data_IF_662740222197
#
_entry.id   IF_662740222197
#
_cell.length_a   1.000
_cell.length_b   1.000
_cell.length_c   1.000
_cell.angle_alpha   90.00
_cell.angle_beta   90.00
_cell.angle_gamma   90.00
#
_symmetry.space_group_name_H-M   'P 1'
#
loop_
_entity.id
_entity.type
_entity.pdbx_description
1 polymer ?
#
# COMPACT_ATOMS: atom_id res chain seq x y z
N UNK A 1 13.79 -2.23 -57.05
CA UNK A 1 14.57 -1.74 -56.02
C UNK A 1 13.58 -1.31 -54.75
N UNK A 2 13.76 -1.58 -53.72
CA UNK A 2 13.42 -1.77 -52.36
C UNK A 2 14.27 -1.77 -51.49
N UNK A 3 14.76 -0.36 -50.87
CA UNK A 3 15.80 -0.02 -50.07
C UNK A 3 15.73 0.04 -48.55
N UNK A 4 16.33 -0.89 -48.36
CA UNK A 4 15.90 -1.65 -47.32
C UNK A 4 16.80 -0.43 -45.88
N UNK A 5 16.15 0.70 -45.47
CA UNK A 5 16.35 1.37 -44.10
C UNK A 5 16.83 0.78 -43.11
N UNK A 6 17.60 -0.04 -42.67
CA UNK A 6 17.97 -0.38 -41.40
C UNK A 6 18.10 1.08 -40.39
N UNK A 7 17.25 0.96 -39.64
CA UNK A 7 17.46 2.41 -38.74
C UNK A 7 18.57 2.03 -38.39
N UNK A 8 19.72 2.44 -38.12
CA UNK A 8 20.79 2.66 -36.59
C UNK A 8 20.27 2.74 -35.78
N UNK A 9 20.15 2.37 -34.88
CA UNK A 9 20.36 2.76 -33.24
C UNK A 9 21.04 3.33 -33.16
N UNK A 10 20.92 4.64 -32.52
CA UNK A 10 22.22 5.57 -32.04
C UNK A 10 22.62 4.99 -31.21
N UNK A 11 24.29 5.32 -30.70
CA UNK A 11 24.68 5.14 -29.58
C UNK A 11 23.93 6.04 -28.69
N UNK A 12 23.60 5.34 -27.40
CA UNK A 12 23.41 6.18 -26.34
C UNK A 12 24.27 7.43 -26.13
N UNK A 13 23.63 8.73 -25.48
CA UNK A 13 24.48 9.43 -25.15
C UNK A 13 25.71 9.68 -23.75
N UNK A 14 26.34 9.40 -24.25
CA UNK A 14 27.74 9.58 -23.00
C UNK A 14 27.22 10.20 -21.11
N UNK A 15 27.09 9.53 -20.78
CA UNK A 15 26.85 10.29 -19.28
C UNK A 15 28.10 10.94 -19.23
N UNK A 16 27.66 12.38 -18.81
CA UNK A 16 28.55 13.48 -18.42
C UNK A 16 29.29 13.16 -16.93
N UNK A 17 30.76 13.66 -17.16
CA UNK A 17 31.53 13.23 -15.45
C UNK A 17 31.24 14.74 -15.05
N UNK A 18 30.45 14.50 -13.23
CA UNK A 18 30.52 16.14 -12.98
C UNK A 18 31.68 16.65 -12.71
N UNK A 19 31.63 17.94 -12.73
CA UNK A 19 32.59 18.94 -12.24
C UNK A 19 33.14 18.45 -10.81
N UNK A 20 34.39 18.83 -10.86
CA UNK A 20 35.40 18.96 -9.46
C UNK A 20 34.77 19.88 -8.64
N UNK A 21 34.78 19.78 -7.51
CA UNK A 21 34.53 20.69 -5.99
C UNK A 21 34.82 21.92 -6.78
N UNK A 22 35.85 22.06 -7.41
CA UNK A 22 36.86 23.69 -7.37
C UNK A 22 35.54 24.25 -8.54
N UNK A 23 35.68 23.05 -9.59
CA UNK A 23 34.94 24.06 -10.79
C UNK A 23 33.47 23.78 -10.94
N UNK A 24 32.70 23.17 -10.24
CA UNK A 24 31.07 23.12 -9.87
C UNK A 24 31.00 24.56 -9.27
N UNK A 25 31.88 25.10 -8.24
CA UNK A 25 32.12 26.15 -7.42
C UNK A 25 31.82 27.19 -8.26
N UNK A 26 32.68 27.29 -9.05
CA UNK A 26 33.30 28.46 -9.83
C UNK A 26 32.40 28.58 -10.92
N UNK A 27 31.03 27.52 -11.33
CA UNK A 27 30.21 27.84 -12.08
C UNK A 27 29.07 29.10 -11.48
N UNK A 28 28.20 29.61 -12.61
CA UNK A 28 27.26 30.76 -12.79
C UNK A 28 26.08 29.41 -12.35
N UNK A 29 25.43 29.66 -11.66
CA UNK A 29 23.67 29.29 -11.88
C UNK A 29 23.48 28.76 -13.04
N UNK A 30 23.43 29.78 -14.09
CA UNK A 30 22.81 29.46 -15.53
C UNK A 30 23.98 27.94 -16.08
N UNK A 31 24.97 27.65 -15.74
CA UNK A 31 26.14 27.28 -16.07
C UNK A 31 25.55 25.69 -15.64
N UNK A 32 25.81 25.76 -14.20
CA UNK A 32 25.40 24.57 -13.68
C UNK A 32 23.68 24.15 -14.25
N UNK A 33 22.65 25.17 -14.55
CA UNK A 33 21.54 24.85 -14.69
C UNK A 33 21.54 23.52 -16.05
N UNK A 34 22.07 24.70 -17.00
CA UNK A 34 22.77 23.60 -18.40
C UNK A 34 23.26 22.99 -18.32
N UNK A 35 24.23 21.86 -17.59
CA UNK A 35 24.69 20.89 -16.58
C UNK A 35 24.18 19.38 -16.72
N UNK A 36 22.76 20.41 -15.85
CA UNK A 36 21.70 19.44 -14.99
C UNK A 36 20.80 18.50 -16.17
N UNK A 37 20.76 20.03 -17.29
CA UNK A 37 19.92 19.42 -18.53
C UNK A 37 20.70 18.55 -18.71
N UNK A 38 22.03 18.46 -19.17
CA UNK A 38 22.98 18.08 -20.40
C UNK A 38 23.12 16.35 -19.27
N UNK A 39 23.10 16.15 -18.26
CA UNK A 39 23.23 15.27 -17.45
C UNK A 39 21.81 14.59 -17.33
N UNK A 40 20.25 14.88 -16.80
CA UNK A 40 19.03 14.54 -16.84
C UNK A 40 18.61 13.73 -18.22
N UNK A 41 18.88 14.70 -19.53
CA UNK A 41 18.66 14.02 -20.62
C UNK A 41 19.34 13.06 -20.78
N UNK A 42 21.26 12.90 -20.86
CA UNK A 42 21.98 11.76 -20.93
C UNK A 42 21.65 10.42 -19.85
N UNK A 43 21.39 10.70 -18.70
CA UNK A 43 20.48 9.39 -18.00
C UNK A 43 18.92 9.25 -18.65
N UNK A 44 18.28 10.23 -18.90
CA UNK A 44 16.91 9.62 -19.90
C UNK A 44 16.91 9.16 -21.17
N UNK A 45 18.06 8.81 -21.88
CA UNK A 45 18.37 8.51 -23.21
C UNK A 45 17.07 7.33 -23.24
N UNK A 46 16.23 7.50 -24.22
CA UNK A 46 15.07 5.64 -24.87
C UNK A 46 15.83 4.72 -24.21
N UNK A 47 17.13 4.52 -25.49
CA UNK A 47 18.26 2.92 -25.38
C UNK A 47 18.07 2.73 -24.48
N UNK A 48 18.85 3.48 -23.23
CA UNK A 48 18.99 3.10 -21.74
C UNK A 48 17.53 2.73 -21.07
N UNK A 49 16.20 3.43 -21.11
CA UNK A 49 15.07 2.97 -20.29
C UNK A 49 14.17 1.94 -21.51
N UNK A 50 14.70 1.71 -22.33
CA UNK A 50 13.59 0.57 -23.68
C UNK A 50 14.18 -0.61 -22.29
N UNK A 51 14.86 -0.84 -21.50
CA UNK A 51 14.98 -1.98 -20.75
C UNK A 51 14.38 -1.99 -19.71
N UNK A 52 13.06 -0.77 -18.93
CA UNK A 52 12.75 -0.74 -18.09
C UNK A 52 11.19 -1.45 -18.12
N UNK A 53 10.63 -2.23 -18.06
CA UNK A 53 9.40 -2.95 -17.98
C UNK A 53 8.14 -2.60 -17.01
N UNK A 54 6.80 -2.26 -16.98
CA UNK A 54 6.33 -1.69 -16.29
C UNK A 54 6.27 -2.83 -14.50
N UNK A 55 6.67 -3.84 -14.15
CA UNK A 55 6.64 -4.20 -13.11
C UNK A 55 7.90 -3.84 -12.54
N UNK A 56 9.26 -3.23 -13.46
CA UNK A 56 10.31 -2.97 -12.46
C UNK A 56 9.82 -0.86 -12.09
N UNK A 57 8.86 -0.46 -12.83
CA UNK A 57 8.73 0.88 -12.19
C UNK A 57 7.44 0.75 -11.24
N UNK A 58 7.07 -0.13 -11.13
CA UNK A 58 5.77 -0.30 -10.26
C UNK A 58 6.98 -0.86 -8.53
N UNK A 59 7.83 -1.73 -8.83
CA UNK A 59 8.41 -1.81 -7.51
C UNK A 59 9.00 -0.88 -6.91
N UNK A 60 9.80 0.09 -7.84
CA UNK A 60 10.82 1.60 -7.34
C UNK A 60 9.30 2.54 -6.74
N UNK A 61 8.23 3.14 -7.36
CA UNK A 61 7.31 3.66 -6.80
C UNK A 61 6.65 3.23 -5.66
N UNK A 62 6.27 1.27 -5.49
CA UNK A 62 6.36 0.72 -4.36
C UNK A 62 6.50 1.04 -2.92
N UNK A 63 8.11 1.07 -3.16
CA UNK A 63 9.59 1.31 -2.41
C UNK A 63 9.39 2.74 -1.66
N UNK A 64 9.22 3.45 -2.60
CA UNK A 64 9.29 4.77 -1.91
C UNK A 64 7.63 4.98 -1.68
N UNK A 65 6.81 4.56 -1.92
CA UNK A 65 5.84 4.86 -0.75
C UNK A 65 5.54 4.00 0.64
N UNK A 66 5.73 3.25 0.58
CA UNK A 66 6.22 2.46 2.16
C UNK A 66 7.32 2.98 2.58
N UNK A 67 8.39 3.57 2.49
CA UNK A 67 9.07 4.01 2.96
C UNK A 67 9.11 5.65 3.30
N UNK A 68 8.20 6.23 2.49
CA UNK A 68 7.76 7.54 2.75
C UNK A 68 6.52 7.91 3.76
N UNK A 69 5.64 6.86 3.56
CA UNK A 69 4.44 7.10 4.34
C UNK A 69 4.89 6.23 5.85
N UNK A 70 6.41 5.40 5.88
CA UNK A 70 6.74 4.97 7.17
C UNK A 70 7.27 5.84 8.01
N UNK A 71 8.32 6.56 7.31
CA UNK A 71 9.52 7.42 8.13
C UNK A 71 8.40 8.82 8.47
N UNK A 72 7.52 8.97 7.35
CA UNK A 72 6.87 10.20 7.80
C UNK A 72 5.85 10.26 9.27
N UNK A 73 5.31 8.72 8.98
CA UNK A 73 4.40 7.86 10.12
C UNK A 73 5.57 8.25 11.37
N UNK A 74 6.10 7.54 12.03
CA UNK A 74 7.34 7.97 12.51
C UNK A 74 8.31 9.36 13.19
N UNK A 75 7.95 10.20 11.98
CA UNK A 75 8.83 11.33 12.35
C UNK A 75 10.35 11.50 12.19
N UNK A 76 10.90 10.26 10.93
CA UNK A 76 12.26 10.40 11.11
C UNK A 76 12.59 11.71 9.79
N UNK A 77 13.16 11.94 10.35
CA UNK A 77 13.96 12.99 9.03
C UNK A 77 15.07 12.30 7.76
N UNK A 78 14.39 12.12 6.66
CA UNK A 78 15.09 11.31 5.66
C UNK A 78 14.40 12.01 4.64
N UNK A 79 15.29 11.79 3.71
CA UNK A 79 15.32 12.57 2.29
C UNK A 79 15.07 11.40 0.96
N UNK A 80 14.04 10.89 0.39
CA UNK A 80 13.98 9.99 -0.36
C UNK A 80 13.75 10.45 -1.71
N UNK A 81 13.83 9.42 -2.80
CA UNK A 81 14.21 9.79 -4.23
C UNK A 81 13.72 8.94 -5.24
N UNK A 82 13.03 8.58 -6.29
CA UNK A 82 13.40 7.67 -7.28
C UNK A 82 14.03 8.04 -8.40
N UNK A 83 14.82 7.39 -9.37
CA UNK A 83 15.18 7.93 -10.78
C UNK A 83 15.78 9.44 -10.47
N UNK A 84 16.21 10.32 -9.55
CA UNK A 84 17.10 11.41 -9.63
C UNK A 84 18.54 11.12 -9.67
N UNK A 85 18.75 12.07 -10.88
CA UNK A 85 20.39 12.46 -10.77
C UNK A 85 21.06 12.60 -9.78
N UNK A 86 22.60 12.07 -9.37
CA UNK A 86 23.38 12.17 -8.23
C UNK A 86 24.55 12.27 -9.18
N UNK A 87 25.19 13.39 -8.63
CA UNK A 87 26.38 14.03 -8.85
C UNK A 87 27.46 13.90 -7.86
N UNK A 88 28.67 12.99 -7.67
CA UNK A 88 29.55 13.23 -7.05
C UNK A 88 30.74 13.93 -7.86
N UNK A 89 31.68 14.60 -7.40
CA UNK A 89 32.26 15.55 -7.81
C UNK A 89 33.80 14.78 -8.55
N UNK A 90 34.16 14.79 -9.82
CA UNK A 90 35.27 14.49 -10.91
C UNK A 90 34.36 12.85 -11.15
N UNK A 91 33.41 12.21 -11.03
CA UNK A 91 32.62 10.71 -11.12
C UNK A 91 32.06 11.39 -11.99
N UNK A 92 31.50 9.88 -13.09
CA UNK A 92 30.20 10.14 -13.56
C UNK A 92 29.08 9.86 -13.09
N UNK A 93 28.23 11.03 -13.60
CA UNK A 93 26.80 11.08 -13.31
C UNK A 93 26.12 9.89 -13.36
N UNK A 94 25.14 9.40 -12.25
CA UNK A 94 24.13 8.39 -12.28
C UNK A 94 22.74 8.33 -11.63
N UNK A 95 21.93 7.89 -11.87
CA UNK A 95 20.40 7.71 -11.42
C UNK A 95 20.04 6.61 -10.59
N UNK A 96 20.00 6.39 -9.65
CA UNK A 96 19.60 5.09 -8.87
C UNK A 96 18.08 5.16 -8.85
N UNK A 97 17.41 3.51 -9.05
CA UNK A 97 16.16 3.24 -8.78
C UNK A 97 15.12 3.95 -7.58
N UNK A 98 16.02 4.15 -6.22
CA UNK A 98 16.25 4.34 -5.29
C UNK A 98 17.38 4.69 -4.12
N UNK A 99 17.01 6.17 -3.77
CA UNK A 99 17.62 6.58 -3.22
C UNK A 99 17.50 7.42 -1.61
N UNK A 100 18.32 7.06 -0.74
CA UNK A 100 17.81 7.73 0.86
C UNK A 100 19.06 8.70 1.40
N UNK A 101 18.89 9.78 2.15
CA UNK A 101 19.66 10.60 2.72
C UNK A 101 19.33 10.59 4.06
N UNK A 102 19.71 10.59 5.37
CA UNK A 102 19.40 10.78 6.58
C UNK A 102 19.35 12.17 7.06
N UNK A 103 18.32 12.27 7.45
CA UNK A 103 18.38 13.76 8.51
C UNK A 103 18.34 14.94 6.83
N UNK A 104 18.09 15.08 6.08
CA UNK A 104 17.47 15.77 5.37
C UNK A 104 16.30 15.80 4.83
N UNK A 105 15.61 16.92 5.42
CA UNK A 105 14.03 17.03 4.97
C UNK A 105 13.12 16.99 3.58
N UNK A 106 12.31 16.17 3.75
CA UNK A 106 11.67 16.28 1.98
C UNK A 106 10.72 17.17 2.03
N UNK A 107 10.84 18.41 1.01
CA UNK A 107 10.50 19.38 1.21
C UNK A 107 9.18 19.10 -0.04
N UNK A 108 7.66 19.80 0.51
CA UNK A 108 6.78 18.98 -1.09
C UNK A 108 6.61 19.70 -2.02
N UNK A 109 7.16 21.45 -2.41
CA UNK A 109 8.11 21.71 -3.65
C UNK A 109 9.05 21.24 -3.57
N UNK A 110 10.13 20.19 -3.53
CA UNK A 110 11.21 20.00 -3.88
C UNK A 110 11.53 20.36 -5.17
N UNK A 111 12.36 21.56 -5.96
CA UNK A 111 12.63 21.74 -6.71
C UNK A 111 14.20 21.58 -7.17
N UNK A 112 14.74 20.41 -6.70
CA UNK A 112 16.32 19.59 -6.73
C UNK A 112 16.02 18.76 -8.23
N UNK A 113 16.64 19.23 -9.58
CA UNK A 113 16.59 18.48 -10.22
C UNK A 113 17.78 17.21 -10.20
N UNK A 114 18.36 17.56 -9.52
CA UNK A 114 19.14 16.39 -9.41
C UNK A 114 20.05 16.25 -7.53
N UNK A 115 20.64 15.54 -6.91
CA UNK A 115 21.33 15.32 -5.71
C UNK A 115 22.89 15.52 -5.97
N UNK A 116 23.22 17.15 -5.84
CA UNK A 116 24.79 17.65 -6.20
C UNK A 116 25.43 17.54 -4.40
N UNK A 117 26.28 16.82 -4.59
CA UNK A 117 27.10 16.41 -3.30
C UNK A 117 27.54 17.79 -2.95
N UNK A 118 28.19 18.36 -3.80
CA UNK A 118 28.36 20.11 -3.60
C UNK A 118 27.70 20.40 -2.54
N UNK A 119 26.96 20.83 -3.28
CA UNK A 119 26.07 21.77 -3.04
C UNK A 119 24.93 21.15 -1.44
N UNK A 120 24.89 20.43 -1.44
CA UNK A 120 24.04 19.18 -0.27
C UNK A 120 25.15 19.10 1.50
N UNK A 121 26.74 19.12 0.53
CA UNK A 121 27.49 18.73 1.45
C UNK A 121 27.27 16.91 2.25
N UNK A 122 26.75 16.52 1.46
CA UNK A 122 26.60 14.84 1.75
C UNK A 122 26.51 14.24 0.45
N UNK A 123 26.97 12.69 1.01
CA UNK A 123 26.88 11.83 -0.48
C UNK A 123 24.77 10.99 0.08
N UNK A 124 25.11 10.18 -0.70
CA UNK A 124 24.04 9.42 -0.01
C UNK A 124 24.18 8.19 1.11
N UNK A 125 22.74 7.82 1.81
CA UNK A 125 23.39 6.93 3.05
C UNK A 125 22.61 5.24 2.45
N UNK A 126 22.10 5.59 1.69
CA UNK A 126 21.35 4.12 1.09
C UNK A 126 20.73 4.32 -0.16
N UNK A 127 21.05 3.12 -1.10
CA UNK A 127 20.85 3.09 -2.50
C UNK A 127 20.26 1.61 -2.55
N UNK A 128 19.37 1.68 -3.37
CA UNK A 128 18.36 0.09 -3.97
C UNK A 128 18.41 0.48 -5.27
N UNK A 129 18.40 -0.02 -5.87
CA UNK A 129 18.49 -0.76 -7.60
C UNK A 129 17.68 -2.23 -8.07
N UNK A 130 16.47 -2.23 -8.53
CA UNK A 130 15.31 -2.93 -9.05
C UNK A 130 16.24 -4.11 -10.38
N UNK A 131 16.81 -4.77 -10.58
CA UNK A 131 17.36 -5.62 -11.59
C UNK A 131 16.34 -6.60 -11.97
N UNK A 132 15.92 -6.46 -13.13
CA UNK A 132 14.94 -7.08 -14.40
C UNK A 132 15.48 -7.87 -15.26
N UNK A 133 16.12 -6.99 -16.43
CA UNK A 133 16.53 -7.76 -17.87
C UNK A 133 17.62 -6.86 -18.03
N UNK A 134 18.36 -5.82 -17.22
CA UNK A 134 19.51 -5.49 -17.44
C UNK A 134 20.67 -6.05 -17.60
N UNK A 135 21.66 -5.41 -17.42
CA UNK A 135 23.00 -5.81 -17.27
C UNK A 135 23.47 -6.13 -16.18
N UNK A 136 23.42 -7.53 -15.80
CA UNK A 136 23.82 -7.93 -14.20
C UNK A 136 25.26 -7.46 -13.85
N UNK A 137 26.29 -7.27 -14.66
CA UNK A 137 27.17 -6.94 -14.47
C UNK A 137 27.59 -5.60 -13.85
N UNK A 138 26.80 -4.89 -13.91
CA UNK A 138 27.06 -3.11 -13.72
C UNK A 138 26.25 -3.39 -12.01
N UNK A 139 25.36 -4.05 -12.14
CA UNK A 139 24.73 -3.58 -10.71
C UNK A 139 25.23 -4.37 -9.40
N UNK A 140 25.33 -5.78 -9.93
CA UNK A 140 26.56 -6.75 -8.84
C UNK A 140 27.50 -6.56 -8.89
N UNK A 141 28.37 -6.21 -9.97
CA UNK A 141 29.90 -6.20 -9.70
C UNK A 141 30.25 -4.31 -10.03
N UNK A 142 29.90 -3.73 -11.02
CA UNK A 142 30.36 -2.32 -11.33
C UNK A 142 30.07 -1.77 -10.24
N UNK A 143 28.93 -1.18 -9.94
CA UNK A 143 28.16 -0.86 -8.86
C UNK A 143 28.31 -0.85 -7.78
N UNK A 144 28.93 -1.82 -7.31
CA UNK A 144 28.92 -2.47 -5.46
C UNK A 144 30.69 -1.88 -5.19
N UNK A 145 31.51 -2.03 -6.22
CA UNK A 145 33.12 -1.41 -6.37
C UNK A 145 32.53 0.24 -6.56
N UNK A 146 32.09 0.67 -7.63
CA UNK A 146 31.76 2.44 -7.69
C UNK A 146 31.00 2.59 -6.21
N UNK A 147 30.05 2.09 -5.47
CA UNK A 147 29.15 2.97 -4.63
C UNK A 147 30.11 2.95 -3.32
N UNK A 148 30.72 1.56 -2.88
CA UNK A 148 31.57 1.44 -1.97
C UNK A 148 33.14 2.67 -1.87
N UNK A 149 33.58 3.26 -3.13
CA UNK A 149 34.46 3.89 -3.58
C UNK A 149 33.66 5.45 -3.19
N UNK A 150 32.67 5.64 -3.27
CA UNK A 150 31.82 6.87 -3.31
C UNK A 150 31.63 7.01 -1.95
N UNK A 151 31.70 5.87 -0.73
CA UNK A 151 31.42 5.77 0.50
C UNK A 151 30.43 6.18 1.04
N UNK A 152 29.27 5.29 0.04
CA UNK A 152 27.64 5.29 0.68
C UNK A 152 27.98 3.86 1.32
N UNK A 153 26.86 4.58 2.29
CA UNK A 153 27.24 3.33 3.55
C UNK A 153 26.32 2.11 3.32
N UNK A 154 25.33 1.77 2.31
CA UNK A 154 24.59 0.95 2.17
C UNK A 154 24.10 0.33 1.03
N UNK A 155 24.14 -0.63 -0.09
CA UNK A 155 23.86 -0.38 -1.28
C UNK A 155 22.60 -2.03 -1.14
N UNK A 156 21.75 -1.95 -1.96
CA UNK A 156 20.61 -2.90 -1.87
C UNK A 156 20.46 -3.25 -3.50
N UNK A 157 20.50 -4.26 -3.63
CA UNK A 157 19.98 -4.74 -5.34
C UNK A 157 18.64 -6.03 -4.98
N UNK A 158 17.51 -5.50 -5.68
CA UNK A 158 16.40 -6.11 -5.35
C UNK A 158 16.23 -6.99 -7.08
N UNK A 159 17.14 -8.21 -7.76
CA UNK A 159 16.85 -9.19 -8.07
C UNK A 159 15.65 -9.77 -9.02
N UNK A 160 14.44 -9.04 -9.42
CA UNK A 160 13.45 -9.28 -9.47
C UNK A 160 13.01 -10.57 -10.66
N UNK A 161 13.68 -10.61 -11.29
CA UNK A 161 14.06 -12.06 -12.38
C UNK A 161 14.58 -13.38 -11.74
N UNK A 162 14.99 -13.25 -10.90
CA UNK A 162 15.66 -14.70 -9.88
C UNK A 162 14.87 -14.32 -8.80
N UNK A 163 14.17 -13.37 -8.22
CA UNK A 163 13.67 -13.06 -6.69
C UNK A 163 14.52 -13.71 -5.81
N UNK A 164 15.70 -12.67 -5.67
CA UNK A 164 16.53 -12.55 -4.86
C UNK A 164 17.24 -11.43 -4.34
N UNK A 165 17.55 -11.14 -2.97
CA UNK A 165 18.22 -9.55 -2.15
C UNK A 165 19.79 -9.59 -2.71
N UNK A 166 20.31 -8.81 -2.77
CA UNK A 166 21.28 -8.93 -2.32
C UNK A 166 21.90 -7.19 -1.49
N UNK A 167 22.53 -7.34 -0.68
CA UNK A 167 22.73 -6.55 0.28
C UNK A 167 24.41 -6.14 0.70
N UNK A 168 24.65 -4.97 0.87
CA UNK A 168 26.13 -4.88 0.84
C UNK A 168 26.09 -3.77 1.85
N UNK A 169 27.24 -3.53 3.06
CA UNK A 169 27.10 -3.00 3.77
C UNK A 169 28.72 -2.10 3.78
N UNK A 170 29.10 -0.61 4.05
CA UNK A 170 30.54 -0.52 4.47
C UNK A 170 30.49 -0.40 5.85
N UNK A 171 31.52 -1.50 6.43
CA UNK A 171 31.66 -1.32 7.89
C UNK A 171 32.36 -0.27 8.73
N UNK A 172 32.48 0.85 7.94
CA UNK A 172 33.61 2.33 8.71
C UNK A 172 32.94 3.02 7.54
N UNK A 173 33.21 4.67 7.76
CA UNK A 173 33.20 5.23 6.70
C UNK A 173 33.75 5.67 6.04
N UNK A 174 35.07 5.09 6.13
CA UNK A 174 36.80 5.08 5.45
C UNK A 174 36.84 3.74 4.21
N UNK A 175 35.83 2.87 4.82
CA UNK A 175 35.76 1.56 3.93
C UNK A 175 35.82 1.76 2.42
N UNK A 176 36.67 1.35 1.51
CA UNK A 176 36.62 1.28 0.02
C UNK A 176 36.05 -0.01 -0.77
N UNK A 177 35.39 -1.04 0.47
CA UNK A 177 34.91 -2.05 -0.11
C UNK A 177 33.97 -2.46 0.78
N UNK A 178 32.77 -3.05 0.12
CA UNK A 178 31.28 -3.57 0.88
C UNK A 178 32.07 -5.01 1.27
N UNK A 179 30.73 -5.13 2.23
CA UNK A 179 30.93 -6.42 2.97
C UNK A 179 29.30 -7.04 2.75
N UNK A 180 29.14 -8.17 2.49
CA UNK A 180 27.67 -8.59 1.56
C UNK A 180 27.31 -8.71 3.21
N UNK A 181 26.03 -8.21 3.26
CA UNK A 181 24.79 -8.56 3.94
C UNK A 181 24.08 -10.18 4.01
N UNK A 182 24.30 -10.76 5.12
CA UNK A 182 24.02 -11.96 5.37
C UNK A 182 22.54 -11.91 5.96
N UNK A 183 21.28 -12.57 4.94
CA UNK A 183 20.17 -12.49 5.64
C UNK A 183 19.82 -13.18 6.80
N UNK A 184 18.99 -13.13 7.60
CA UNK A 184 18.49 -13.51 9.25
C UNK A 184 17.49 -14.23 8.62
N UNK A 185 16.51 -15.32 8.97
CA UNK A 185 15.81 -15.57 8.28
C UNK A 185 15.08 -15.11 7.12
N UNK A 186 16.06 -15.09 6.21
CA UNK A 186 15.56 -14.66 4.81
C UNK A 186 14.65 -13.11 4.63
N UNK A 187 15.37 -12.21 5.70
CA UNK A 187 15.78 -10.80 6.29
C UNK A 187 16.62 -10.52 6.37
N UNK A 188 16.88 -9.44 5.20
CA UNK A 188 18.33 -8.13 4.57
C UNK A 188 17.74 -7.29 5.84
N UNK A 189 18.54 -7.11 7.01
CA UNK A 189 18.50 -5.52 7.64
C UNK A 189 19.71 -4.80 7.41
N UNK A 190 18.60 -3.40 7.36
CA UNK A 190 19.62 -2.23 6.38
C UNK A 190 19.54 -1.55 7.96
N UNK A 191 20.45 -0.89 8.50
CA UNK A 191 20.94 -0.26 9.60
C UNK A 191 20.63 1.53 9.24
N UNK A 192 21.07 1.36 7.93
CA UNK A 192 20.31 3.13 7.53
C UNK A 192 18.84 2.98 7.78
N UNK A 193 18.35 2.13 7.10
CA UNK A 193 16.76 2.59 7.05
C UNK A 193 16.41 2.06 8.69
N UNK A 194 16.99 1.12 9.22
CA UNK A 194 16.59 0.26 10.64
C UNK A 194 15.28 -0.27 10.17
N UNK A 195 15.08 -0.59 9.32
CA UNK A 195 14.05 -2.04 8.55
C UNK A 195 14.84 -2.78 7.73
N UNK A 196 13.99 -3.95 7.65
CA UNK A 196 14.06 -5.11 7.05
C UNK A 196 13.49 -5.40 5.67
N UNK A 197 14.70 -5.78 4.86
CA UNK A 197 14.34 -6.32 3.44
C UNK A 197 14.20 -7.33 3.22
N UNK A 198 12.78 -7.84 2.54
CA UNK A 198 12.49 -9.74 2.14
C UNK A 198 11.84 -9.20 1.01
N UNK A 199 11.34 -10.79 0.24
CA UNK A 199 10.78 -10.97 -0.70
C UNK A 199 9.58 -11.90 0.06
N UNK A 200 8.31 -10.98 -0.78
CA UNK A 200 6.92 -12.01 0.16
C UNK A 200 6.11 -11.95 -1.03
N UNK A 201 5.44 -12.72 -1.43
CA UNK A 201 4.34 -12.76 -2.38
C UNK A 201 4.90 -12.22 -4.00
N UNK A 202 6.59 -12.82 -3.81
CA UNK A 202 7.08 -12.47 -5.17
C UNK A 202 7.37 -10.87 -5.37
N UNK A 203 7.11 -9.92 -4.10
CA UNK A 203 7.50 -8.75 -4.34
C UNK A 203 8.86 -8.16 -3.08
N UNK A 204 9.46 -7.04 -3.53
CA UNK A 204 9.92 -6.39 -2.23
C UNK A 204 8.91 -5.78 -1.22
N UNK A 205 9.09 -5.98 0.05
CA UNK A 205 8.76 -5.68 0.77
C UNK A 205 10.16 -5.20 2.38
N UNK A 206 8.81 -4.28 3.03
CA UNK A 206 10.20 -3.84 3.82
C UNK A 206 9.45 -3.90 5.36
N UNK A 207 10.22 -4.06 6.43
CA UNK A 207 9.49 -4.84 8.08
C UNK A 207 10.30 -3.97 8.78
N UNK A 208 9.49 -3.40 10.03
CA UNK A 208 10.18 -2.84 11.22
C UNK A 208 10.08 -3.66 12.57
N UNK A 209 10.81 -4.51 12.38
CA UNK A 209 10.72 -5.44 13.67
C UNK A 209 9.77 -6.59 12.86
N UNK A 210 8.35 -6.90 13.50
CA UNK A 210 7.71 -8.16 13.04
C UNK A 210 6.64 -7.34 11.69
N UNK A 211 6.58 -5.78 12.27
CA UNK A 211 5.73 -5.52 11.76
C UNK A 211 5.79 -5.16 9.99
N UNK A 212 5.26 -5.58 9.08
CA UNK A 212 5.18 -5.16 7.42
C UNK A 212 4.99 -3.64 7.06
N UNK A 213 5.76 -2.58 6.77
CA UNK A 213 5.23 -1.71 6.14
C UNK A 213 4.60 -1.63 4.90
N UNK A 214 3.39 -0.81 4.76
CA UNK A 214 1.94 -0.91 4.05
C UNK A 214 2.39 0.32 2.78
N UNK A 215 2.41 0.53 2.02
CA UNK A 215 1.80 1.48 0.92
C UNK A 215 0.99 2.06 0.94
N UNK A 216 0.08 3.58 0.53
CA UNK A 216 -0.71 4.21 0.53
C UNK A 216 -1.93 3.32 -0.60
N UNK A 217 -1.65 2.54 -1.35
CA UNK A 217 -2.43 1.62 -2.50
C UNK A 217 -2.35 0.27 -1.37
N UNK A 218 -2.19 -0.08 -0.42
CA UNK A 218 -2.26 -1.43 0.60
C UNK A 218 -3.12 -0.74 2.00
N UNK A 219 -2.82 0.21 2.22
CA UNK A 219 -4.01 0.74 3.35
C UNK A 219 -5.33 1.02 2.37
N UNK A 220 -4.98 1.62 1.60
CA UNK A 220 -6.66 1.93 0.96
C UNK A 220 -7.15 0.76 0.98
N UNK A 221 -6.80 -0.15 0.34
CA UNK A 221 -7.87 -1.18 -0.18
C UNK A 221 -8.01 -2.20 1.21
N UNK A 222 -7.50 -2.10 2.13
CA UNK A 222 -7.23 -2.96 3.30
C UNK A 222 -8.43 -1.61 3.98
N UNK A 223 -8.98 -0.70 4.00
CA UNK A 223 -10.17 0.22 4.61
C UNK A 223 -11.15 0.24 3.83
N UNK A 224 -11.16 -0.11 2.32
CA UNK A 224 -12.40 -0.35 1.48
C UNK A 224 -12.38 -1.57 1.79
N UNK A 225 -11.81 -2.67 2.00
CA UNK A 225 -12.31 -4.35 2.45
C UNK A 225 -13.07 -4.51 3.83
N UNK A 226 -12.35 -3.12 4.79
CA UNK A 226 -12.96 -3.51 6.36
C UNK A 226 -14.23 -2.29 6.15
N UNK A 227 -14.58 -1.45 5.16
CA UNK A 227 -15.73 -0.83 5.46
C UNK A 227 -16.99 -1.90 4.41
N UNK A 228 -16.58 -2.35 3.55
CA UNK A 228 -17.45 -3.43 2.76
C UNK A 228 -17.80 -4.67 3.65
N UNK A 229 -16.69 -5.06 4.36
CA UNK A 229 -17.33 -6.26 5.74
C UNK A 229 -18.15 -5.89 7.01
N UNK A 230 -17.94 -3.98 7.07
CA UNK A 230 -18.74 -3.66 7.86
C UNK A 230 -20.34 -3.58 7.41
N UNK A 231 -20.32 -3.28 6.26
CA UNK A 231 -21.55 -3.41 5.54
C UNK A 231 -22.34 -4.49 5.65
N UNK A 232 -21.63 -5.35 5.07
CA UNK A 232 -22.32 -7.14 4.98
C UNK A 232 -22.71 -6.99 6.20
N UNK A 233 -21.66 -6.92 7.10
CA UNK A 233 -22.86 -7.20 8.50
C UNK A 233 -23.63 -6.47 8.76
N UNK A 234 -24.29 -4.99 8.91
CA UNK A 234 -25.28 -4.45 8.65
C UNK A 234 -26.43 -4.95 7.95
N UNK A 235 -26.18 -5.30 7.03
CA UNK A 235 -27.71 -5.67 5.79
C UNK A 235 -27.77 -7.02 6.57
N UNK A 236 -26.94 -8.13 6.82
CA UNK A 236 -27.26 -9.42 7.51
C UNK A 236 -27.83 -9.28 9.19
N UNK A 237 -27.52 -7.75 9.81
CA UNK A 237 -27.97 -8.00 10.95
C UNK A 237 -29.66 -7.38 10.80
N UNK A 238 -29.52 -6.22 9.88
CA UNK A 238 -31.22 -5.15 8.85
C UNK A 238 -31.91 -6.57 8.68
N UNK A 239 -31.55 -7.78 7.91
CA UNK A 239 -32.11 -8.88 7.51
C UNK A 239 -32.94 -9.59 8.40
N UNK A 240 -32.10 -9.81 9.44
CA UNK A 240 -32.21 -10.73 10.45
C UNK A 240 -33.52 -10.08 11.60
N UNK A 241 -33.43 -8.59 11.68
CA UNK A 241 -34.19 -8.05 13.04
C UNK A 241 -35.52 -8.41 12.06
N UNK A 242 -35.64 -7.82 10.33
CA UNK A 242 -36.58 -7.70 9.80
C UNK A 242 -37.26 -8.92 9.51
N UNK A 243 -36.56 -9.96 9.22
CA UNK A 243 -37.42 -11.51 9.55
C UNK A 243 -37.68 -11.79 11.09
N UNK A 244 -36.44 -11.31 12.10
CA UNK A 244 -37.48 -11.97 13.42
C UNK A 244 -38.97 -10.58 14.03
N UNK A 245 -38.85 -9.83 12.79
CA UNK A 245 -40.05 -9.03 13.36
C UNK A 245 -41.39 -9.78 12.54
N UNK A 246 -41.18 -9.85 10.85
CA UNK A 246 -41.83 -10.61 10.71
C UNK A 246 -42.43 -11.69 11.22
N UNK A 247 -41.64 -12.89 11.54
CA UNK A 247 -41.58 -14.20 12.70
C UNK A 247 -42.50 -13.44 13.34
N UNK A 248 -42.38 -12.85 14.34
CA UNK A 248 -43.35 -11.86 15.05
C UNK A 248 -44.90 -11.74 14.83
N UNK A 249 -44.95 -10.93 13.86
CA UNK A 249 -46.45 -10.47 12.92
C UNK A 249 -46.93 -11.62 12.61
N UNK A 250 -46.63 -12.40 12.34
CA UNK A 250 -47.11 -13.57 11.95
C UNK A 250 -47.67 -14.78 12.82
N UNK A 251 -46.62 -14.90 14.05
CA UNK A 251 -46.98 -15.27 14.94
C UNK A 251 -48.37 -14.61 15.99
N UNK A 252 -48.41 -13.30 15.57
CA UNK A 252 -49.40 -13.32 16.41
C UNK A 252 -50.43 -12.94 15.33
N UNK A 253 -50.26 -12.67 14.52
CA UNK A 253 -51.73 -13.02 13.20
C UNK A 253 -52.06 -14.57 13.61
N UNK A 254 -51.62 -15.50 13.14
CA UNK A 254 -51.79 -16.48 12.96
C UNK A 254 -52.47 -17.13 14.58
N UNK A 255 -52.01 -16.40 16.00
CA UNK A 255 -53.04 -16.75 17.13
C UNK A 255 -53.93 -15.99 17.26
N UNK A 256 -54.74 -14.92 16.61
CA UNK A 256 -55.65 -14.39 16.15
C UNK A 256 -56.73 -15.23 15.58
N UNK A 257 -56.42 -15.64 14.85
CA UNK A 257 -56.90 -16.70 13.03
C UNK A 257 -57.15 -18.14 14.11
N UNK A 258 -56.78 -18.41 15.07
CA UNK A 258 -56.79 -19.45 15.40
C UNK A 258 -57.94 -19.21 16.76
N UNK A 259 -57.82 -18.07 17.22
CA UNK A 259 -58.90 -17.75 18.46
C UNK A 259 -60.44 -17.24 17.70
N UNK A 260 -60.39 -17.04 16.45
CA UNK A 260 -61.52 -16.13 15.74
C UNK A 260 -62.28 -17.66 14.87
N UNK A 261 -61.32 -19.05 14.80
CA UNK A 261 -61.67 -20.08 14.12
C UNK A 261 -62.49 -20.86 15.37
N UNK A 262 -62.08 -21.11 16.44
CA UNK A 262 -62.17 -21.62 17.60
C UNK A 262 -63.81 -21.44 17.76
N UNK A 263 -63.21 -20.12 17.87
CA UNK A 263 -65.20 -19.73 18.66
C UNK A 263 -66.16 -19.96 17.84
N UNK A 264 -66.17 -19.55 16.36
CA UNK A 264 -66.65 -20.31 15.00
C UNK A 264 -67.33 -21.86 14.97
N UNK A 265 -66.12 -22.45 15.09
CA UNK A 265 -66.43 -24.04 15.49
C UNK A 265 -67.18 -24.51 16.26
N UNK A 266 -67.00 -23.32 17.71
CA UNK A 266 -67.92 -23.30 18.87
C UNK A 266 -69.21 -22.59 18.80
N UNK A 267 -69.54 -22.34 17.87
CA UNK A 267 -70.87 -21.40 17.52
C UNK A 267 -70.68 -20.09 18.69
N UNK A 268 -69.66 -19.66 19.26
CA UNK A 268 -69.75 -18.51 20.09
C UNK A 268 -69.86 -17.48 19.24
N UNK A 269 -70.87 -16.62 19.34
CA UNK A 269 -71.17 -15.64 18.72
C UNK A 269 -70.47 -14.41 19.27
N UNK A 270 -69.67 -13.80 17.87
CA UNK A 270 -68.44 -12.80 18.34
C UNK A 270 -69.08 -11.20 17.98
N UNK A 271 -69.51 -10.48 18.51
CA UNK A 271 -69.80 -9.23 18.70
C UNK A 271 -69.01 -8.26 17.90
N UNK A 272 -69.23 -7.11 17.10
CA UNK A 272 -68.35 -6.52 16.22
C UNK A 272 -67.02 -5.66 17.28
N UNK A 273 -67.49 -5.45 18.51
CA UNK A 273 -66.70 -4.76 19.43
C UNK A 273 -65.76 -5.53 20.09
N UNK A 274 -65.95 -6.92 20.16
CA UNK A 274 -65.14 -7.90 20.89
C UNK A 274 -64.40 -8.78 19.58
N UNK A 275 -64.48 -8.67 18.66
CA UNK A 275 -63.88 -8.72 16.98
C UNK A 275 -62.77 -7.57 16.90
N UNK A 276 -63.08 -6.15 17.32
CA UNK A 276 -62.33 -5.17 17.55
C UNK A 276 -61.09 -5.41 18.32
N UNK A 277 -61.66 -5.88 19.26
CA UNK A 277 -60.48 -6.53 20.73
C UNK A 277 -59.74 -7.18 20.31
N UNK A 278 -60.04 -8.34 19.69
CA UNK A 278 -58.91 -9.28 19.28
C UNK A 278 -58.19 -8.59 18.27
N UNK A 279 -58.46 -7.95 16.89
CA UNK A 279 -57.96 -7.13 16.29
C UNK A 279 -56.90 -6.47 16.26
N UNK A 280 -57.15 -5.55 17.83
CA UNK A 280 -55.84 -4.89 18.14
C UNK A 280 -54.96 -4.97 19.09
N UNK A 281 -55.14 -6.63 19.58
CA UNK A 281 -53.87 -6.43 20.41
C UNK A 281 -53.37 -7.21 19.91
N UNK A 282 -51.37 -6.61 20.06
CA UNK A 282 -50.62 -7.49 19.80
C UNK A 282 -49.47 -8.02 20.75
N UNK A 283 -50.07 -8.13 21.88
CA UNK A 283 -49.23 -9.07 23.49
C UNK A 283 -50.34 -10.82 23.14
N UNK A 284 -48.86 -11.26 22.49
CA UNK A 284 -48.76 -12.54 21.85
C UNK A 284 -49.57 -13.61 23.19
N UNK A 285 -48.94 -13.07 24.57
CA UNK A 285 -49.10 -13.45 25.90
C UNK A 285 -50.68 -13.38 26.26
N UNK A 286 -50.70 -12.26 25.56
CA UNK A 286 -52.57 -11.91 26.01
C UNK A 286 -53.35 -12.86 25.09
N UNK A 287 -52.73 -13.13 23.58
CA UNK A 287 -53.71 -13.94 23.02
C UNK A 287 -53.59 -15.45 22.94
N UNK A 288 -52.47 -15.98 23.70
CA UNK A 288 -52.49 -17.34 23.91
C UNK A 288 -53.42 -17.58 25.14
N UNK A 289 -53.15 -16.74 26.23
CA UNK A 289 -54.64 -16.88 27.27
C UNK A 289 -56.15 -16.84 26.66
N UNK A 290 -56.21 -16.15 25.75
CA UNK A 290 -57.32 -15.67 24.98
C UNK A 290 -57.68 -17.51 24.23
N UNK A 291 -56.88 -17.82 23.68
CA UNK A 291 -57.03 -19.04 22.67
C UNK A 291 -57.11 -20.09 23.71
N UNK A 292 -56.62 -19.91 24.93
CA UNK A 292 -56.85 -20.97 26.23
C UNK A 292 -58.59 -21.20 26.69
N UNK A 293 -58.61 -20.29 26.93
CA UNK A 293 -60.31 -19.92 27.79
C UNK A 293 -61.19 -20.01 26.56
N UNK A 294 -61.25 -19.76 25.58
CA UNK A 294 -61.86 -20.18 24.29
C UNK A 294 -62.32 -21.83 23.89
N UNK A 295 -61.06 -22.28 24.40
CA UNK A 295 -61.93 -23.75 25.12
C UNK A 295 -62.74 -24.12 26.02
N UNK A 296 -63.20 -23.26 26.50
CA UNK A 296 -64.06 -23.62 27.63
C UNK A 296 -65.40 -22.87 27.84
N UNK A 297 -64.66 -21.10 27.73
CA UNK A 297 -65.41 -20.03 27.40
C UNK A 297 -67.37 -20.84 27.31
N UNK A 298 -68.12 -19.85 27.75
CA UNK A 298 -69.41 -20.17 27.22
C UNK A 298 -70.05 -18.80 26.30
N UNK A 299 -69.23 -17.61 26.50
CA UNK A 299 -69.63 -16.34 25.44
C UNK A 299 -68.33 -15.72 24.71
N UNK A 300 -68.25 -14.73 24.43
CA UNK A 300 -67.32 -13.85 23.69
C UNK A 300 -66.42 -12.92 25.08
N UNK A 301 -67.34 -12.33 26.22
CA UNK A 301 -66.46 -11.73 26.89
C UNK A 301 -65.77 -12.41 28.08
N UNK A 302 -66.31 -13.81 28.30
CA UNK A 302 -65.52 -14.78 29.09
C UNK A 302 -63.96 -14.96 28.60
N UNK A 303 -64.48 -14.80 27.22
CA UNK A 303 -62.67 -14.87 26.13
C UNK A 303 -61.91 -13.61 26.54
N UNK A 304 -62.69 -12.14 26.40
CA UNK A 304 -61.71 -11.69 26.46
C UNK A 304 -61.42 -10.44 27.28
N UNK A 305 -62.16 -11.21 28.84
CA UNK A 305 -62.04 -10.48 30.01
C UNK A 305 -60.67 -10.30 30.59
N UNK A 306 -59.83 -9.36 30.98
CA UNK A 306 -58.75 -9.06 31.44
C UNK A 306 -58.51 -9.78 32.28
#
# INVERSE_FOLDING_TARGET
MATNVRAQAGQPRPIPIAPTKETWRSMTPDERERFLVDVNDALSDPVRMMSEGRPHKKAKVRAIDMLGLHFKTMGRVIYLAEEMAVLYPGEESFSPDVLAVLDVPQIEDDERMAWVVVDEGRGLDFVLEVLHRGDRRKDLVDNVERYARLGIPEYFIYDRAQQRIHGYRLEEPKAARYTRIVPQGGRYSSQVLGLDLAIQGGTLRFFQGMAELFGSDDLIGRLTGMVEDLEAKADEAEAKANEAEAKANQAVTALRDAISTLLDVRGIDCPDNARAVLMSCDDPAVLQRWLLRAKTATSAADVFTT
#
